data_IF_351251840456
#
_entry.id   IF_351251840456
#
_cell.length_a   1.000
_cell.length_b   1.000
_cell.length_c   1.000
_cell.angle_alpha   90.00
_cell.angle_beta   90.00
_cell.angle_gamma   90.00
#
_symmetry.space_group_name_H-M   'P 1'
#
loop_
_entity.id
_entity.type
_entity.pdbx_description
1 polymer ?
#
# COMPACT_ATOMS: atom_id res chain seq x y z
N UNK A 1 20.74 1.76 -1.16
CA UNK A 1 20.44 3.27 -1.26
C UNK A 1 20.54 3.63 0.52
N UNK A 2 21.00 5.35 0.13
CA UNK A 2 20.74 6.04 1.34
C UNK A 2 19.34 6.78 1.55
N UNK A 3 18.91 6.65 2.71
CA UNK A 3 17.31 7.49 3.12
C UNK A 3 17.10 9.07 2.07
N UNK A 4 18.26 9.32 1.91
CA UNK A 4 18.32 10.99 1.16
C UNK A 4 18.10 10.82 -0.02
N UNK A 5 18.96 9.99 -0.78
CA UNK A 5 18.88 9.53 -2.03
C UNK A 5 17.62 8.89 -2.48
N UNK A 6 17.07 7.85 -2.10
CA UNK A 6 15.96 7.89 -2.20
C UNK A 6 14.66 8.46 -1.88
N UNK A 7 14.99 9.17 -1.13
CA UNK A 7 13.87 10.48 -1.19
C UNK A 7 13.77 11.82 -2.21
N UNK A 8 15.37 12.12 -2.59
CA UNK A 8 15.91 12.63 -4.40
C UNK A 8 15.07 12.46 -5.02
N UNK A 9 15.03 10.68 -5.25
CA UNK A 9 14.29 9.71 -6.34
C UNK A 9 12.66 9.72 -6.68
N UNK A 10 12.37 9.87 -5.42
CA UNK A 10 10.94 10.45 -5.20
C UNK A 10 10.41 11.64 -5.56
N UNK A 11 11.39 12.97 -5.27
CA UNK A 11 10.76 14.04 -5.55
C UNK A 11 10.70 13.79 -7.41
N UNK A 12 11.84 12.88 -7.99
CA UNK A 12 11.59 13.12 -9.55
C UNK A 12 10.04 12.24 -10.26
N UNK A 13 9.37 11.14 -9.66
CA UNK A 13 8.23 11.28 -9.75
C UNK A 13 6.89 12.34 -9.71
N UNK A 14 6.26 12.24 -10.95
CA UNK A 14 5.62 13.37 -11.08
C UNK A 14 4.20 12.63 -10.42
N UNK A 15 4.10 12.07 -8.82
CA UNK A 15 2.67 11.69 -8.53
C UNK A 15 1.83 12.85 -8.29
N UNK A 16 1.47 13.43 -8.98
CA UNK A 16 0.40 14.63 -9.15
C UNK A 16 -1.12 14.84 -9.20
N UNK A 17 -2.24 15.55 -8.68
CA UNK A 17 -3.46 15.43 -9.30
C UNK A 17 -3.65 15.74 -10.86
N UNK A 18 -2.40 16.56 -11.09
CA UNK A 18 -2.30 16.90 -13.02
C UNK A 18 -2.18 15.77 -13.66
N UNK A 19 -1.50 14.34 -13.14
CA UNK A 19 -0.94 13.52 -13.94
C UNK A 19 -2.21 12.79 -14.18
N UNK A 20 -3.58 12.78 -15.09
CA UNK A 20 -4.83 12.15 -15.58
C UNK A 20 -4.49 10.68 -15.42
N UNK A 21 -3.25 9.95 -15.52
CA UNK A 21 -2.65 8.61 -15.87
C UNK A 21 -3.10 7.73 -14.35
N UNK A 22 -1.84 9.07 -13.70
CA UNK A 22 -1.62 8.36 -12.34
C UNK A 22 -3.13 8.57 -11.53
N UNK A 23 -3.70 9.81 -11.68
CA UNK A 23 -5.11 9.90 -10.96
C UNK A 23 -5.74 8.67 -11.20
N UNK A 24 -6.03 8.28 -12.46
CA UNK A 24 -6.88 6.99 -13.11
C UNK A 24 -6.45 6.05 -12.23
N UNK A 25 -4.82 5.40 -12.66
CA UNK A 25 -4.35 4.48 -11.25
C UNK A 25 -5.27 4.41 -10.34
N UNK A 26 -5.15 5.49 -9.60
CA UNK A 26 -5.55 5.30 -7.98
C UNK A 26 -6.53 5.22 -7.49
N UNK A 27 -7.77 5.92 -8.87
CA UNK A 27 -9.21 5.48 -8.40
C UNK A 27 -9.71 4.45 -8.74
N UNK A 28 -8.95 3.18 -9.59
CA UNK A 28 -9.35 2.19 -9.28
C UNK A 28 -9.67 1.52 -7.85
N UNK A 29 -8.75 1.94 -7.30
CA UNK A 29 -8.96 1.66 -6.12
C UNK A 29 -10.28 1.98 -4.86
N UNK A 30 -10.95 3.35 -5.53
CA UNK A 30 -12.23 3.57 -4.62
C UNK A 30 -12.70 2.19 -4.53
N UNK A 31 -13.49 1.65 -5.49
CA UNK A 31 -14.71 1.03 -5.48
C UNK A 31 -13.79 -0.65 -4.74
N UNK A 32 -13.04 -0.92 -4.92
CA UNK A 32 -12.30 -1.89 -3.96
C UNK A 32 -12.45 -1.50 -2.52
N UNK A 33 -11.70 -0.56 -2.18
CA UNK A 33 -12.27 -0.14 -0.81
C UNK A 33 -13.37 0.01 -0.06
N UNK A 34 -14.63 -0.01 -1.11
CA UNK A 34 -16.23 0.53 -0.96
C UNK A 34 -16.60 -1.13 -0.56
N UNK A 35 -16.08 -2.20 -1.43
CA UNK A 35 -16.80 -3.39 -1.59
C UNK A 35 -16.36 -3.89 -0.71
N UNK A 36 -15.52 -3.64 0.16
CA UNK A 36 -14.75 -4.33 1.71
C UNK A 36 -16.08 -4.52 2.23
N UNK A 37 -17.03 -3.61 2.41
CA UNK A 37 -18.13 -3.85 2.50
C UNK A 37 -18.48 -3.07 4.24
N UNK A 38 -17.66 -2.41 4.59
CA UNK A 38 -17.44 -1.12 5.92
C UNK A 38 -18.34 -0.11 6.08
N UNK A 39 -18.81 0.34 7.04
CA UNK A 39 -19.91 1.42 6.86
C UNK A 39 -18.49 2.38 7.47
N UNK A 40 -18.72 3.80 6.85
CA UNK A 40 -17.52 5.00 7.40
C UNK A 40 -16.59 4.84 7.73
N UNK A 41 -15.74 3.96 7.12
CA UNK A 41 -14.23 3.17 7.76
C UNK A 41 -13.37 4.33 7.78
N UNK A 42 -12.66 4.11 8.89
CA UNK A 42 -11.34 5.36 9.12
C UNK A 42 -10.20 4.45 8.33
N UNK A 43 -10.10 5.45 7.16
CA UNK A 43 -8.76 4.76 6.14
C UNK A 43 -7.17 5.06 6.36
N UNK A 44 -6.08 4.39 6.32
CA UNK A 44 -4.81 4.37 6.51
C UNK A 44 -4.29 4.82 4.84
N UNK A 45 -3.85 5.60 3.98
CA UNK A 45 -3.10 5.44 3.10
C UNK A 45 -1.53 5.50 3.41
N UNK A 46 -0.75 4.73 3.14
CA UNK A 46 0.34 4.08 4.33
C UNK A 46 1.34 4.15 2.59
N UNK A 47 2.59 5.15 3.39
CA UNK A 47 3.37 5.42 2.05
C UNK A 47 2.77 5.69 0.96
N UNK A 48 2.07 6.73 1.46
CA UNK A 48 1.07 7.95 0.56
C UNK A 48 1.79 8.82 -0.35
N UNK A 49 3.27 9.13 -0.36
CA UNK A 49 4.26 9.86 -0.50
C UNK A 49 3.78 11.40 -0.45
N UNK A 50 4.53 12.29 -0.95
CA UNK A 50 4.70 13.54 -0.45
C UNK A 50 3.76 14.24 -0.56
N UNK A 51 2.86 13.95 -1.91
CA UNK A 51 2.01 14.64 -1.90
C UNK A 51 0.10 13.67 -1.78
N UNK A 52 0.48 12.85 -1.15
CA UNK A 52 -1.23 12.28 -0.60
C UNK A 52 -1.99 12.19 -1.80
N UNK A 53 -1.77 12.08 -2.71
CA UNK A 53 -2.47 12.30 -4.21
C UNK A 53 -4.32 10.92 -4.03
N UNK A 54 -3.62 9.57 -2.93
CA UNK A 54 -4.46 8.74 -2.80
C UNK A 54 -5.67 9.13 -2.00
N UNK A 55 -4.69 9.06 -0.59
CA UNK A 55 -5.50 10.03 0.51
C UNK A 55 -6.84 11.26 0.31
N UNK A 56 -6.29 12.07 -0.70
CA UNK A 56 -7.09 12.91 -1.43
C UNK A 56 -8.00 12.97 -2.30
N UNK A 57 -8.03 11.79 -3.07
CA UNK A 57 -9.20 10.89 -4.12
C UNK A 57 -10.24 10.19 -3.02
N UNK A 58 -9.36 9.49 -1.97
CA UNK A 58 -10.36 9.26 -1.12
C UNK A 58 -11.08 10.10 -0.60
N UNK A 59 -11.18 11.25 -0.02
CA UNK A 59 -11.37 12.19 0.79
C UNK A 59 -12.93 12.78 -0.01
N UNK A 60 -12.17 13.17 -1.30
CA UNK A 60 -13.24 13.65 -2.48
C UNK A 60 -14.17 12.96 -2.65
N UNK A 61 -13.94 11.73 -2.71
CA UNK A 61 -14.81 10.82 -2.65
C UNK A 61 -15.99 10.14 -1.83
N UNK A 62 -15.86 11.31 -0.58
CA UNK A 62 -16.42 11.00 0.61
C UNK A 62 -16.35 9.66 2.10
N UNK A 63 -14.91 9.68 1.66
CA UNK A 63 -14.26 8.11 2.56
C UNK A 63 -13.58 9.26 3.13
N UNK A 64 -13.80 8.42 4.47
CA UNK A 64 -12.57 9.44 5.47
C UNK A 64 -11.14 8.72 4.96
N UNK A 65 -10.17 9.10 5.21
CA UNK A 65 -8.87 8.67 4.79
C UNK A 65 -7.39 9.94 5.69
N UNK A 66 -6.60 9.66 6.27
CA UNK A 66 -5.63 10.15 6.60
C UNK A 66 -4.13 9.58 5.31
N UNK A 67 -2.67 10.23 5.93
CA UNK A 67 -2.50 9.54 4.69
C UNK A 67 -0.78 9.53 6.05
N UNK A 68 -0.32 8.92 5.82
CA UNK A 68 1.48 8.90 6.39
C UNK A 68 2.37 8.11 5.16
N UNK A 69 3.43 9.06 5.33
CA UNK A 69 4.39 8.56 4.47
C UNK A 69 5.88 8.75 5.40
N UNK A 70 6.65 7.69 5.96
CA UNK A 70 8.14 7.56 6.53
C UNK A 70 9.08 8.14 6.08
N UNK A 71 8.65 9.19 4.73
CA UNK A 71 10.27 9.64 4.20
C UNK A 71 10.03 11.48 4.11
N UNK A 72 8.63 11.53 4.50
CA UNK A 72 8.19 12.86 4.70
C UNK A 72 7.22 13.02 5.97
N UNK A 73 6.93 12.45 6.62
CA UNK A 73 6.33 12.79 7.66
C UNK A 73 7.03 12.30 9.08
N UNK A 74 6.97 13.06 10.18
CA UNK A 74 7.69 12.14 11.31
C UNK A 74 6.42 11.47 11.98
N UNK A 75 7.13 10.51 12.21
CA UNK A 75 6.78 9.00 13.08
C UNK A 75 5.99 9.14 13.89
N UNK A 76 4.79 8.49 14.61
CA UNK A 76 3.67 9.37 15.36
C UNK A 76 3.95 8.56 16.55
N UNK A 77 5.05 8.29 16.36
CA UNK A 77 5.61 7.30 17.65
C UNK A 77 4.90 5.99 17.96
N UNK A 78 3.94 6.40 18.97
CA UNK A 78 2.83 5.34 19.19
C UNK A 78 1.20 5.89 18.64
N UNK A 79 1.10 4.93 17.52
CA UNK A 79 -0.22 4.44 17.15
C UNK A 79 -1.36 4.30 17.34
N UNK A 80 -1.86 5.00 18.53
CA UNK A 80 -3.57 5.02 19.79
C UNK A 80 -4.31 5.02 18.38
N UNK A 81 -4.72 5.80 17.10
CA UNK A 81 -5.44 5.22 16.36
C UNK A 81 -5.69 4.00 15.94
N UNK A 82 -6.55 3.21 15.75
CA UNK A 82 -7.19 2.30 14.54
C UNK A 82 -7.87 2.80 13.44
N UNK A 83 -7.45 1.74 12.32
CA UNK A 83 -8.04 2.25 11.01
C UNK A 83 -8.67 0.75 10.80
N UNK A 84 -9.42 0.84 10.21
CA UNK A 84 -10.35 -0.42 9.54
C UNK A 84 -9.81 -0.64 8.70
N UNK A 85 -9.39 -0.08 7.16
CA UNK A 85 -8.28 0.03 6.24
C UNK A 85 -7.01 0.38 6.06
N UNK A 86 -6.34 -0.16 5.80
CA UNK A 86 -5.00 0.59 5.48
C UNK A 86 -4.53 -0.05 4.00
N UNK A 87 -4.10 1.06 3.17
CA UNK A 87 -3.97 0.78 1.87
C UNK A 87 -2.12 1.23 1.80
N UNK A 88 -1.61 0.29 1.20
CA UNK A 88 -0.43 0.04 0.54
C UNK A 88 0.21 0.17 -1.01
N UNK A 89 -0.05 1.44 -2.08
CA UNK A 89 -0.22 1.48 -3.18
C UNK A 89 0.75 1.40 -3.62
N UNK A 90 1.53 0.70 -4.39
CA UNK A 90 3.14 0.62 -4.64
C UNK A 90 4.00 1.07 -3.60
N UNK A 91 4.00 0.49 -2.60
CA UNK A 91 4.47 0.50 -1.64
C UNK A 91 5.54 -0.61 -1.38
N UNK A 92 4.80 -1.78 -0.53
CA UNK A 92 5.15 -2.85 -0.12
C UNK A 92 6.50 -3.02 -1.00
N UNK A 93 6.69 -3.04 -1.74
CA UNK A 93 8.26 -3.42 -2.82
C UNK A 93 9.14 -2.90 -1.85
N UNK A 94 9.13 -1.50 -1.41
CA UNK A 94 10.36 -0.43 -1.38
C UNK A 94 10.36 -0.56 0.15
N UNK A 95 9.92 -1.44 0.92
CA UNK A 95 9.54 -1.81 2.72
C UNK A 95 11.26 -2.69 2.57
N UNK A 96 12.45 -2.05 3.88
CA UNK A 96 13.22 -2.77 3.77
C UNK A 96 12.65 -4.19 4.85
N UNK A 97 12.53 -3.50 6.40
CA UNK A 97 12.45 -4.09 7.36
C UNK A 97 10.70 -4.51 6.75
N UNK A 98 10.61 -5.79 5.66
CA UNK A 98 9.26 -5.62 5.67
C UNK A 98 8.42 -6.59 6.41
N UNK A 99 9.32 -7.48 7.64
CA UNK A 99 8.48 -8.44 8.54
C UNK A 99 8.11 -7.14 10.08
N UNK A 100 8.82 -5.83 9.99
CA UNK A 100 8.75 -5.30 11.19
C UNK A 100 7.42 -4.26 10.96
N UNK A 101 7.38 -3.90 9.69
CA UNK A 101 6.17 -2.69 8.68
C UNK A 101 5.25 -3.50 8.66
N UNK A 102 5.01 -5.03 8.20
CA UNK A 102 3.83 -5.68 8.51
C UNK A 102 2.76 -5.68 9.75
N UNK A 103 4.22 -6.34 11.03
CA UNK A 103 3.82 -5.99 12.07
C UNK A 103 3.63 -5.00 12.73
N UNK A 104 3.69 -3.86 12.50
CA UNK A 104 3.06 -2.32 12.71
C UNK A 104 1.87 -2.18 11.97
N UNK A 105 1.41 -2.43 11.16
CA UNK A 105 0.44 -2.22 10.14
C UNK A 105 -0.46 -3.45 10.83
N UNK A 106 -0.49 -4.45 11.03
CA UNK A 106 -0.80 -5.23 12.10
C UNK A 106 -1.42 -4.42 13.01
N UNK A 107 -0.84 -3.89 13.84
CA UNK A 107 -0.97 -3.17 15.00
C UNK A 107 -1.91 -2.10 15.12
N UNK A 108 -1.38 -1.21 13.84
CA UNK A 108 -2.67 -0.53 13.81
C UNK A 108 -4.22 -0.56 13.26
N UNK A 109 -4.10 -1.52 13.12
CA UNK A 109 -5.44 -2.14 12.51
C UNK A 109 -6.52 -2.56 13.34
N UNK A 110 -7.58 -2.16 13.03
CA UNK A 110 -8.60 -2.12 13.65
C UNK A 110 -8.96 -3.73 14.24
N UNK A 111 -9.98 -4.33 14.51
CA UNK A 111 -10.26 -5.66 14.83
C UNK A 111 -11.17 -5.88 13.26
N UNK A 112 -10.88 -6.85 12.78
CA UNK A 112 -11.53 -6.88 11.42
C UNK A 112 -11.17 -6.01 10.56
N UNK A 113 -10.09 -5.44 10.65
CA UNK A 113 -9.77 -4.53 9.72
C UNK A 113 -9.03 -5.22 8.28
N UNK A 114 -9.14 -4.48 7.32
CA UNK A 114 -8.32 -5.11 6.12
C UNK A 114 -6.88 -3.95 5.72
N UNK A 115 -6.49 -4.94 5.38
CA UNK A 115 -5.26 -4.01 4.53
C UNK A 115 -5.05 -4.54 2.73
N UNK A 116 -5.25 -3.39 2.00
CA UNK A 116 -4.97 -3.05 0.50
C UNK A 116 -3.93 -3.02 0.03
N UNK A 117 -3.50 -3.75 -0.74
CA UNK A 117 -2.18 -3.71 -1.24
C UNK A 117 -2.43 -3.99 -2.74
N UNK A 118 -1.76 -2.99 -3.51
CA UNK A 118 -1.88 -3.00 -5.04
C UNK A 118 0.01 -3.15 -5.05
N UNK A 119 0.65 -3.99 -5.83
CA UNK A 119 1.71 -4.01 -6.51
C UNK A 119 2.04 -4.99 -7.78
N UNK A 120 3.35 -4.96 -8.15
CA UNK A 120 3.29 -5.69 -9.51
C UNK A 120 3.98 -7.22 -9.09
N UNK A 121 3.15 -7.96 -9.88
CA UNK A 121 3.78 -10.01 -9.08
C UNK A 121 4.44 -9.92 -10.61
N UNK A 122 5.82 -10.54 -9.99
CA UNK A 122 6.78 -10.67 -10.76
C UNK A 122 6.34 -11.58 -11.96
N UNK A 123 6.91 -11.51 -13.40
CA UNK A 123 6.90 -12.53 -14.43
C UNK A 123 7.64 -13.78 -14.20
N UNK A 124 6.95 -14.56 -15.08
CA UNK A 124 7.79 -15.86 -15.35
C UNK A 124 9.68 -15.74 -14.91
N UNK A 125 10.59 -16.54 -14.77
CA UNK A 125 12.04 -16.24 -14.04
C UNK A 125 12.92 -16.07 -15.57
N UNK A 126 12.25 -16.53 -16.46
CA UNK A 126 13.21 -16.46 -17.96
C UNK A 126 12.68 -14.99 -18.69
N UNK A 127 11.45 -14.29 -17.81
CA UNK A 127 11.20 -12.52 -18.27
C UNK A 127 11.56 -11.65 -17.18
N UNK A 128 12.31 -12.21 -15.74
CA UNK A 128 12.43 -11.46 -14.70
C UNK A 128 13.13 -10.74 -14.84
N UNK A 129 14.64 -10.71 -15.66
CA UNK A 129 15.42 -9.65 -15.61
C UNK A 129 15.31 -8.56 -16.75
N UNK A 130 14.22 -9.32 -17.71
CA UNK A 130 14.02 -8.14 -18.56
C UNK A 130 12.65 -7.32 -18.02
N UNK A 131 12.30 -7.51 -17.24
CA UNK A 131 11.48 -7.07 -16.24
C UNK A 131 11.31 -5.40 -16.02
N UNK A 132 10.72 -3.97 -16.38
CA UNK A 132 10.66 -3.09 -16.80
C UNK A 132 10.75 -2.60 -14.54
N UNK A 133 9.99 -3.16 -13.87
CA UNK A 133 9.68 -2.93 -12.63
C UNK A 133 10.83 -3.23 -11.77
N UNK A 134 12.00 -4.22 -12.00
CA UNK A 134 13.59 -4.47 -11.24
C UNK A 134 14.52 -3.04 -11.74
N UNK A 135 14.08 -2.20 -12.88
CA UNK A 135 14.77 -1.42 -13.02
C UNK A 135 14.88 -0.38 -12.34
N UNK A 136 14.24 -0.23 -11.37
CA UNK A 136 14.44 0.75 -10.29
C UNK A 136 14.94 0.55 -8.89
N UNK A 137 15.67 0.98 -8.50
CA UNK A 137 16.92 0.75 -7.83
C UNK A 137 15.91 0.91 -6.26
N UNK A 138 15.05 1.59 -6.20
CA UNK A 138 14.06 1.32 -4.98
C UNK A 138 13.32 0.08 -4.51
N UNK A 139 12.99 -0.88 -5.98
CA UNK A 139 12.43 -2.16 -5.52
C UNK A 139 13.22 -2.96 -5.04
N UNK A 140 13.41 -3.49 -3.76
CA UNK A 140 13.92 -4.54 -2.88
C UNK A 140 12.95 -5.42 -2.71
N UNK A 141 11.68 -5.54 -2.72
CA UNK A 141 11.09 -6.46 -2.56
C UNK A 141 10.13 -7.00 -3.95
N UNK A 142 10.31 -8.32 -4.62
CA UNK A 142 9.52 -8.90 -5.82
C UNK A 142 8.13 -9.86 -5.39
N UNK A 143 7.19 -9.71 -5.60
CA UNK A 143 5.98 -10.27 -5.04
C UNK A 143 5.60 -11.71 -6.20
N UNK A 144 5.14 -12.43 -5.93
CA UNK A 144 4.39 -13.52 -6.58
C UNK A 144 2.75 -13.62 -5.77
N UNK A 145 2.05 -14.74 -6.15
CA UNK A 145 0.82 -14.60 -4.88
C UNK A 145 1.06 -15.68 -3.63
N UNK A 146 1.51 -16.00 -3.96
CA UNK A 146 2.29 -16.93 -2.49
C UNK A 146 3.32 -16.13 -1.52
N UNK A 147 3.91 -15.30 -1.97
CA UNK A 147 4.46 -14.33 -1.17
C UNK A 147 3.74 -13.01 -0.31
N UNK A 148 2.76 -12.76 -1.28
CA UNK A 148 1.65 -12.21 -1.06
C UNK A 148 0.45 -12.79 0.56
N UNK A 149 0.40 -13.94 -0.01
CA UNK A 149 -0.05 -15.14 1.11
C UNK A 149 0.94 -15.13 2.22
N UNK A 150 1.95 -15.19 2.41
CA UNK A 150 2.93 -15.03 3.24
C UNK A 150 2.99 -13.50 3.73
N UNK A 151 2.85 -12.46 3.42
CA UNK A 151 2.47 -11.11 4.37
C UNK A 151 1.53 -11.44 4.94
N UNK A 152 0.12 -12.05 4.16
CA UNK A 152 -0.95 -11.86 4.97
C UNK A 152 -0.78 -12.82 6.16
N UNK A 153 0.09 -13.78 6.37
CA UNK A 153 0.76 -14.80 7.43
C UNK A 153 1.00 -13.91 8.26
N UNK A 154 1.81 -12.55 8.25
CA UNK A 154 2.27 -11.84 9.14
C UNK A 154 1.28 -10.93 9.88
N UNK A 155 0.30 -10.32 8.72
CA UNK A 155 -0.56 -9.81 9.43
C UNK A 155 -1.39 -10.87 10.54
N UNK A 156 -1.75 -11.84 9.86
CA UNK A 156 -2.52 -12.83 10.77
C UNK A 156 -3.75 -12.87 9.60
N UNK A 157 -3.94 -12.42 8.55
CA UNK A 157 -5.23 -12.17 7.97
C UNK A 157 -5.39 -13.39 6.89
N UNK A 158 -6.28 -13.06 6.15
CA UNK A 158 -6.68 -13.71 4.86
C UNK A 158 -6.43 -13.36 3.83
N UNK A 159 -5.83 -13.94 2.49
CA UNK A 159 -5.12 -12.86 1.63
C UNK A 159 -6.73 -13.57 0.53
N UNK A 160 -7.20 -12.95 0.02
CA UNK A 160 -8.09 -12.42 -0.83
C UNK A 160 -7.57 -12.02 -2.40
N UNK A 161 -7.74 -12.51 -3.68
CA UNK A 161 -7.58 -11.52 -5.21
C UNK A 161 -8.93 -10.53 -5.34
N UNK A 162 -8.06 -9.78 -6.31
CA UNK A 162 -9.54 -8.73 -6.64
C UNK A 162 -9.50 -9.15 -8.17
N UNK A 163 -10.57 -8.20 -8.44
CA UNK A 163 -10.61 -8.10 -10.30
C UNK A 163 -9.76 -7.73 -10.81
N UNK A 164 -8.80 -6.33 -9.90
CA UNK A 164 -7.60 -6.44 -10.62
C UNK A 164 -6.34 -7.18 -10.29
N UNK A 165 -5.72 -7.66 -11.18
CA UNK A 165 -4.74 -8.36 -11.45
C UNK A 165 -3.14 -8.28 -10.46
N UNK A 166 -3.21 -6.53 -9.96
CA UNK A 166 -2.23 -6.16 -8.97
C UNK A 166 -2.90 -5.90 -7.48
N UNK A 167 -3.72 -5.86 -7.13
CA UNK A 167 -4.40 -5.80 -6.20
C UNK A 167 -5.46 -6.68 -5.04
N UNK A 168 -4.62 -6.87 -3.79
CA UNK A 168 -4.92 -7.80 -3.12
C UNK A 168 -5.85 -7.54 -1.81
N UNK A 169 -6.61 -8.35 -0.72
CA UNK A 169 -7.03 -8.19 0.02
C UNK A 169 -6.39 -8.89 0.99
N UNK A 170 -5.86 -8.14 2.42
CA UNK A 170 -5.98 -9.39 3.47
C UNK A 170 -6.78 -8.43 4.24
N UNK A 171 -7.90 -9.69 4.61
CA UNK A 171 -8.69 -9.21 6.07
C UNK A 171 -8.28 -9.93 7.21
N UNK A 172 -7.83 -9.27 8.74
CA UNK A 172 -7.74 -9.64 9.73
C UNK A 172 -8.56 -10.79 10.14
N UNK A 173 -8.84 -11.32 10.48
CA UNK A 173 -9.56 -12.16 11.50
C UNK A 173 -9.75 -12.07 12.74
N UNK A 174 -10.69 -12.01 13.63
CA UNK A 174 -10.88 -11.97 15.12
C UNK A 174 -10.41 -12.97 15.99
N UNK A 175 -9.47 -12.71 16.49
CA UNK A 175 -9.07 -13.90 17.45
C UNK A 175 -10.11 -14.80 18.78
#
# INVERSE_FOLDING_TARGET
MSYEKEKERYNFHENTTINEGYVGFLKELIPVIRNVGLKDPEILDFGSGKNAVLSSLLQLSGLKCESYDPLYDIHPGDWEKKFDIVVLCEVIEHIRDLKTELKLIKRILSNRGSVIIRTKLYPPVDQFLKWWYIQDPTHINFFSRKTVCKAAEIIQGIYEETKLPDVFIVRVQSL
#
